data_IF_018059448650
#
_entry.id   IF_018059448650
#
_cell.length_a   1.000
_cell.length_b   1.000
_cell.length_c   1.000
_cell.angle_alpha   90.00
_cell.angle_beta   90.00
_cell.angle_gamma   90.00
#
_symmetry.space_group_name_H-M   'P 1'
#
loop_
_entity.id
_entity.type
_entity.pdbx_description
1 polymer ?
#
# COMPACT_ATOMS: atom_id res chain seq x y z
N UNK A 1 -13.94 18.75 -23.40
CA UNK A 1 -12.37 18.25 -23.85
C UNK A 1 -11.94 17.35 -22.74
N UNK A 2 -11.59 16.19 -22.81
CA UNK A 2 -10.81 15.61 -21.46
C UNK A 2 -9.48 16.06 -21.92
N UNK A 3 -8.75 17.23 -20.32
CA UNK A 3 -7.32 17.14 -20.43
C UNK A 3 -6.62 15.82 -20.23
N UNK A 4 -5.63 16.02 -21.12
CA UNK A 4 -4.67 15.07 -21.39
C UNK A 4 -3.62 15.38 -20.02
N UNK A 5 -3.53 14.78 -18.99
CA UNK A 5 -2.63 14.88 -18.15
C UNK A 5 -1.25 13.96 -18.85
N UNK A 6 -0.32 14.55 -18.41
CA UNK A 6 1.30 14.24 -18.76
C UNK A 6 1.68 14.33 -17.57
N UNK A 7 2.32 13.18 -17.39
CA UNK A 7 3.65 12.82 -16.29
C UNK A 7 5.03 12.83 -16.36
N UNK A 8 5.77 13.37 -15.91
CA UNK A 8 7.33 12.50 -16.53
C UNK A 8 7.49 10.78 -16.18
N UNK A 9 6.95 10.61 -14.41
CA UNK A 9 6.92 9.66 -13.94
C UNK A 9 5.76 8.95 -12.84
N UNK A 10 5.10 7.71 -13.27
CA UNK A 10 4.02 7.36 -13.15
C UNK A 10 4.45 6.48 -12.05
N UNK A 11 4.45 6.02 -11.00
CA UNK A 11 4.63 5.20 -9.68
C UNK A 11 2.89 4.49 -9.35
N UNK A 12 2.91 3.21 -9.30
CA UNK A 12 2.04 2.45 -9.63
C UNK A 12 2.46 1.58 -7.81
N UNK A 13 1.20 1.84 -7.16
CA UNK A 13 1.09 1.48 -5.88
C UNK A 13 1.90 2.41 -4.73
N UNK A 14 1.03 2.20 -3.25
CA UNK A 14 1.61 3.68 -2.88
C UNK A 14 2.60 2.69 -1.49
N UNK A 15 2.77 1.48 -1.53
CA UNK A 15 3.67 0.50 -0.36
C UNK A 15 4.86 1.62 -0.77
N UNK A 16 5.55 0.90 0.94
CA UNK A 16 7.00 1.52 0.45
C UNK A 16 8.45 1.36 -0.71
N UNK A 17 7.64 0.46 -1.37
CA UNK A 17 8.68 0.19 -2.84
C UNK A 17 8.32 1.59 -3.54
N UNK A 18 6.59 1.88 -3.64
CA UNK A 18 6.35 3.08 -4.55
C UNK A 18 6.09 4.25 -3.65
N UNK A 19 6.04 4.97 -2.52
CA UNK A 19 6.20 5.95 -1.78
C UNK A 19 7.21 6.64 -1.88
N UNK A 20 8.80 5.95 -1.56
CA UNK A 20 9.71 6.39 -1.32
C UNK A 20 10.24 6.93 -2.49
N UNK A 21 10.34 5.90 -3.61
CA UNK A 21 11.01 7.00 -4.91
C UNK A 21 10.22 7.82 -5.60
N UNK A 22 9.09 7.75 -5.29
CA UNK A 22 7.82 8.71 -5.89
C UNK A 22 8.08 9.89 -5.08
N UNK A 23 8.49 9.86 -3.87
CA UNK A 23 8.93 11.03 -2.85
C UNK A 23 10.60 11.47 -3.29
N UNK A 24 11.24 11.08 -3.41
CA UNK A 24 12.37 11.03 -3.98
C UNK A 24 12.43 11.63 -5.20
N UNK A 25 11.58 11.61 -6.36
CA UNK A 25 11.72 12.08 -7.53
C UNK A 25 10.80 13.36 -7.48
N UNK A 26 9.57 13.66 -6.76
CA UNK A 26 9.15 14.62 -6.54
C UNK A 26 9.94 15.84 -6.12
N UNK A 27 10.59 15.42 -4.90
CA UNK A 27 11.59 16.46 -4.23
C UNK A 27 12.90 16.91 -5.42
N UNK A 28 13.20 16.06 -6.32
CA UNK A 28 14.12 16.15 -7.48
C UNK A 28 13.39 17.44 -8.35
N UNK A 29 12.20 17.54 -8.21
CA UNK A 29 11.60 18.23 -9.01
C UNK A 29 10.86 17.79 -10.44
N UNK A 30 10.73 16.51 -10.55
CA UNK A 30 9.84 15.77 -11.50
C UNK A 30 8.51 16.17 -11.17
N UNK A 31 7.42 15.91 -12.71
CA UNK A 31 6.21 16.11 -12.15
C UNK A 31 6.25 14.21 -12.03
N UNK A 32 5.41 13.42 -10.61
CA UNK A 32 5.26 12.36 -10.26
C UNK A 32 3.74 12.52 -10.30
N UNK A 33 3.12 11.01 -10.97
CA UNK A 33 1.72 10.37 -10.60
C UNK A 33 1.88 9.41 -9.83
N UNK A 34 1.76 9.11 -8.61
CA UNK A 34 1.74 8.06 -7.62
C UNK A 34 -0.27 7.36 -7.78
N UNK A 35 -0.28 6.38 -8.35
CA UNK A 35 -1.93 6.06 -8.23
C UNK A 35 -1.84 4.23 -7.19
N UNK A 36 -2.93 4.88 -6.61
CA UNK A 36 -3.01 3.76 -5.51
C UNK A 36 -4.33 2.86 -5.57
N UNK A 37 -4.28 1.30 -5.25
CA UNK A 37 -5.94 1.06 -5.77
C UNK A 37 -6.41 1.07 -4.46
N UNK A 38 -6.28 1.40 -3.40
CA UNK A 38 -6.84 1.44 -1.98
C UNK A 38 -6.86 2.87 -1.73
N UNK A 39 -8.11 2.68 -0.47
CA UNK A 39 -8.40 4.01 -0.61
C UNK A 39 -7.29 4.48 0.89
N UNK A 40 -7.56 5.93 1.08
CA UNK A 40 -7.20 6.32 2.56
C UNK A 40 -8.00 6.34 3.29
N UNK A 41 -7.12 5.77 4.25
CA UNK A 41 -8.26 6.00 5.55
C UNK A 41 -7.65 6.56 6.90
N UNK A 42 -8.14 7.39 7.94
CA UNK A 42 -7.50 8.22 8.66
C UNK A 42 -7.23 7.37 10.01
N UNK A 43 -6.32 7.49 10.92
CA UNK A 43 -6.29 7.04 12.36
C UNK A 43 -7.58 6.49 13.01
N UNK A 44 -8.15 7.37 12.82
CA UNK A 44 -9.53 6.68 13.99
C UNK A 44 -10.21 6.69 13.18
N UNK A 45 -10.44 6.12 11.49
CA UNK A 45 -11.92 5.70 10.83
C UNK A 45 -12.21 4.62 11.40
N UNK A 46 -11.43 3.56 12.15
CA UNK A 46 -11.42 1.99 12.55
C UNK A 46 -11.38 2.11 13.98
N UNK A 47 -11.93 0.87 14.74
CA UNK A 47 -11.54 0.67 15.97
C UNK A 47 -10.09 -0.18 15.55
N UNK A 48 -9.01 -0.55 16.21
CA UNK A 48 -7.84 -1.10 15.98
C UNK A 48 -8.16 -2.59 16.03
N UNK A 49 -8.10 -3.32 15.08
CA UNK A 49 -8.14 -4.69 15.18
C UNK A 49 -9.49 -5.64 15.19
N UNK A 50 -10.47 -4.06 14.52
CA UNK A 50 -11.56 -4.53 14.21
C UNK A 50 -12.47 -5.42 13.44
N UNK A 51 -13.29 -6.16 12.58
CA UNK A 51 -13.07 -6.55 11.33
C UNK A 51 -13.51 -5.71 10.25
N UNK A 52 -14.19 -4.68 11.04
CA UNK A 52 -14.32 -3.33 9.27
C UNK A 52 -13.57 -2.64 9.15
N UNK A 53 -12.02 -2.86 10.44
CA UNK A 53 -10.76 -2.52 9.83
C UNK A 53 -10.08 -3.59 8.71
N UNK A 54 -10.42 -4.72 9.24
CA UNK A 54 -9.73 -6.11 8.41
C UNK A 54 -10.14 -6.21 6.69
N UNK A 55 -11.72 -5.58 6.82
CA UNK A 55 -12.28 -5.82 5.63
C UNK A 55 -12.38 -4.60 4.25
N UNK A 56 -12.09 -3.35 5.30
CA UNK A 56 -11.86 -1.64 4.47
C UNK A 56 -10.34 -2.11 4.19
N UNK A 57 -8.95 -2.37 4.99
CA UNK A 57 -7.66 -1.94 4.92
C UNK A 57 -6.81 -3.41 4.18
N UNK A 58 -7.24 -4.65 4.25
CA UNK A 58 -6.97 -5.86 3.71
C UNK A 58 -7.41 -6.16 2.70
N UNK A 59 -6.53 -6.55 1.52
CA UNK A 59 -7.01 -7.13 0.26
C UNK A 59 -8.20 -8.44 0.76
N UNK A 60 -8.68 -9.07 0.21
CA UNK A 60 -9.43 -10.30 0.09
C UNK A 60 -10.49 -10.06 2.04
N UNK A 61 -10.18 -9.10 2.36
CA UNK A 61 -10.56 -8.79 4.01
C UNK A 61 -9.95 -9.69 4.81
N UNK A 62 -8.47 -9.97 4.79
CA UNK A 62 -7.24 -10.30 5.13
C UNK A 62 -7.44 -12.61 4.52
N UNK A 63 -8.47 -12.81 3.71
CA UNK A 63 -8.33 -14.25 3.11
C UNK A 63 -7.86 -14.55 1.87
N UNK A 64 -6.16 -14.30 2.11
CA UNK A 64 -5.69 -14.80 0.63
C UNK A 64 -4.40 -15.67 0.79
N UNK A 65 -4.94 -16.79 0.29
CA UNK A 65 -3.96 -17.98 -0.01
C UNK A 65 -2.93 -18.47 -0.07
N UNK A 66 -2.00 -18.74 -0.61
CA UNK A 66 -1.34 -19.60 -1.39
C UNK A 66 -1.17 -21.31 -1.38
N UNK A 67 -1.59 -21.54 -2.93
CA UNK A 67 -2.04 -23.14 -2.91
C UNK A 67 -0.22 -23.23 -3.08
N UNK A 68 -0.05 -24.73 -2.34
CA UNK A 68 1.10 -25.39 -2.57
C UNK A 68 1.26 -26.76 -1.90
N UNK A 69 2.15 -27.44 -1.56
CA UNK A 69 2.13 -28.73 -0.73
C UNK A 69 1.71 -28.42 0.69
N UNK A 70 1.65 -27.19 1.24
CA UNK A 70 1.39 -26.74 2.46
C UNK A 70 0.52 -25.55 2.06
N UNK A 71 -1.04 -25.17 2.43
CA UNK A 71 -1.65 -23.95 2.22
C UNK A 71 -1.39 -22.85 3.52
N UNK A 72 -1.08 -21.60 2.59
CA UNK A 72 -0.17 -20.59 3.73
C UNK A 72 -1.25 -19.53 3.31
N UNK A 73 -2.01 -18.81 4.85
CA UNK A 73 -2.34 -17.98 4.43
C UNK A 73 -1.74 -17.00 4.64
N UNK A 74 -1.81 -15.78 3.87
CA UNK A 74 -0.98 -14.45 4.09
C UNK A 74 -2.01 -13.24 3.65
N UNK A 75 -1.59 -11.90 4.33
CA UNK A 75 -1.74 -10.69 4.53
C UNK A 75 -1.34 -9.84 3.62
N UNK A 76 -2.16 -8.92 2.78
CA UNK A 76 -1.94 -7.65 2.58
C UNK A 76 -2.30 -6.36 2.40
N UNK A 77 -2.10 -5.49 2.09
CA UNK A 77 -2.60 -4.42 2.60
C UNK A 77 -3.21 -3.97 0.83
N UNK A 78 -4.64 -3.20 1.26
CA UNK A 78 -5.36 -2.34 -0.28
C UNK A 78 -5.50 -1.09 0.37
N UNK A 79 -4.78 -0.55 0.76
CA UNK A 79 -4.87 1.12 1.33
C UNK A 79 -3.44 1.55 0.84
N UNK A 80 -3.43 3.29 1.10
CA UNK A 80 -2.28 4.23 1.09
C UNK A 80 -1.70 3.73 2.34
N UNK A 81 -0.45 3.55 1.84
CA UNK A 81 0.63 2.92 2.07
C UNK A 81 1.07 1.21 2.90
N UNK A 82 0.16 0.25 1.67
CA UNK A 82 0.11 -1.07 1.22
C UNK A 82 0.25 -1.33 2.74
N UNK A 83 1.14 -2.61 2.81
CA UNK A 83 1.68 -3.62 3.47
C UNK A 83 1.86 -2.95 5.06
N UNK A 84 3.07 -1.51 4.44
CA UNK A 84 3.52 -1.14 5.71
C UNK A 84 2.26 -0.35 6.81
N UNK A 85 1.12 0.02 6.19
CA UNK A 85 0.27 0.66 6.88
C UNK A 85 -0.96 -1.09 8.11
N UNK A 86 -0.49 -2.39 7.45
CA UNK A 86 -1.00 -3.34 8.20
C UNK A 86 -0.61 -4.16 8.96
N UNK A 87 0.73 -3.87 9.01
CA UNK A 87 1.96 -4.47 9.22
C UNK A 87 1.65 -4.85 11.37
N UNK A 88 2.60 -5.65 11.87
CA UNK A 88 2.55 -5.84 13.24
C UNK A 88 3.49 -4.24 13.64
N UNK A 89 3.97 -3.97 12.93
CA UNK A 89 5.11 -2.82 13.35
C UNK A 89 6.97 -3.51 13.59
N UNK A 90 6.64 -4.54 13.09
CA UNK A 90 8.30 -5.14 13.34
C UNK A 90 9.12 -4.11 12.18
N UNK A 91 10.11 -3.49 12.55
CA UNK A 91 11.06 -3.12 11.77
C UNK A 91 12.12 -4.03 12.01
N UNK A 92 12.97 -4.59 10.37
CA UNK A 92 14.39 -5.11 10.69
C UNK A 92 14.92 -4.81 9.59
N UNK A 93 16.33 -4.35 10.04
CA UNK A 93 16.98 -4.00 9.19
C UNK A 93 17.63 -5.33 8.36
N UNK A 94 17.77 -4.98 6.94
CA UNK A 94 18.68 -5.98 6.37
C UNK A 94 20.19 -6.05 6.55
N UNK A 95 20.77 -7.49 6.82
CA UNK A 95 22.03 -7.78 6.96
C UNK A 95 22.84 -6.72 5.89
N UNK A 96 23.58 -6.30 6.18
CA UNK A 96 24.77 -6.10 5.51
C UNK A 96 25.60 -7.13 4.45
#
# INVERSE_FOLDING_TARGET
MKAKLKYKIIVIGSGPGGSIPACIFAKKGYDVLLIEKGNYYNLNEFTPFSSDEMLNKYKNGGLTLSYGKTNINYVEGKCVGGGSEVNSGFYHRLPE
#
